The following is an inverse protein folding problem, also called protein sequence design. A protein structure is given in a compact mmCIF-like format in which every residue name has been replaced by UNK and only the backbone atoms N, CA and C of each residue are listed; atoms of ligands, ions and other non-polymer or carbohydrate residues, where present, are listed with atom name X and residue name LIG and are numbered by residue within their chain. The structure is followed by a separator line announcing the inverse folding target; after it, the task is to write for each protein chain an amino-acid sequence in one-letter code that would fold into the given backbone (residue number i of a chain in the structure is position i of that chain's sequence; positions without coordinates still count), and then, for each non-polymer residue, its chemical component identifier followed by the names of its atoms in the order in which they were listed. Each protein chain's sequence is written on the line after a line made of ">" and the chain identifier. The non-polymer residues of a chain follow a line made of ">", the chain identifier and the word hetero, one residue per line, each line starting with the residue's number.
data_IF_241993448508
#
_entry.id   IF_241993448508
#
_cell.length_a   1.000
_cell.length_b   1.000
_cell.length_c   1.000
_cell.angle_alpha   90.00
_cell.angle_beta   90.00
_cell.angle_gamma   90.00
#
_symmetry.space_group_name_H-M   'P 1'
#
loop_
_entity.id
_entity.type
_entity.pdbx_description
1 polymer ?
#
# COMPACT_ATOMS: atom_id res chain seq x y z
N UNK A 1 8.88 29.07 3.04
CA UNK A 1 8.62 27.47 3.53
C UNK A 1 8.17 26.78 1.68
N UNK A 2 8.97 25.93 1.75
CA UNK A 2 9.34 24.67 0.38
C UNK A 2 7.16 24.24 0.22
N UNK A 3 6.80 24.58 -0.30
CA UNK A 3 5.68 23.86 -1.26
C UNK A 3 4.88 22.68 -0.98
N UNK A 4 6.31 21.73 -0.56
CA UNK A 4 6.15 20.42 0.05
C UNK A 4 5.91 20.52 1.80
N UNK A 5 6.25 21.73 2.16
CA UNK A 5 6.08 21.71 3.72
C UNK A 5 4.85 22.34 4.19
N UNK A 6 4.56 22.85 3.29
CA UNK A 6 2.71 23.21 3.53
C UNK A 6 1.68 22.34 3.22
N UNK A 7 2.18 21.18 2.14
CA UNK A 7 1.14 20.34 2.06
C UNK A 7 1.16 19.13 3.09
N UNK A 8 2.57 18.45 3.34
CA UNK A 8 2.70 18.07 4.75
C UNK A 8 2.12 18.69 5.87
N UNK A 9 1.96 20.00 6.31
CA UNK A 9 1.18 20.97 7.40
C UNK A 9 -0.17 20.88 7.01
N UNK A 10 -0.41 20.92 5.78
CA UNK A 10 -2.14 20.59 5.81
C UNK A 10 -2.53 19.30 5.66
N UNK A 11 -1.57 18.23 5.25
CA UNK A 11 -2.00 16.53 5.35
C UNK A 11 -2.13 16.38 6.70
N UNK A 12 -0.97 16.63 7.48
CA UNK A 12 -1.05 16.68 9.03
C UNK A 12 -2.14 17.24 10.16
N UNK A 13 -2.30 18.09 9.56
CA UNK A 13 -3.66 19.35 10.15
C UNK A 13 -4.48 18.47 10.07
N UNK A 14 -5.36 18.10 8.33
CA UNK A 14 -6.01 16.98 8.25
C UNK A 14 -6.44 15.86 8.80
N UNK A 15 -5.18 15.11 8.85
CA UNK A 15 -5.10 14.01 9.80
C UNK A 15 -5.56 14.64 11.18
N UNK A 16 -4.96 15.44 11.66
CA UNK A 16 -4.95 15.67 13.31
C UNK A 16 -6.69 16.29 13.21
N UNK A 17 -7.43 17.23 12.56
CA UNK A 17 -8.80 17.18 12.49
C UNK A 17 -9.54 16.11 12.18
N UNK A 18 -8.98 15.14 11.28
CA UNK A 18 -9.70 13.29 11.48
C UNK A 18 -10.14 12.62 12.64
N UNK A 19 -8.72 12.86 13.50
CA UNK A 19 -8.33 12.16 14.86
C UNK A 19 -9.21 13.37 15.78
N UNK A 20 -9.73 14.17 15.46
CA UNK A 20 -10.84 14.96 16.42
C UNK A 20 -12.37 14.72 15.88
N UNK A 21 -12.20 13.75 14.84
CA UNK A 21 -14.47 14.10 14.39
C UNK A 21 -13.94 12.68 14.30
N UNK A 22 -13.86 11.81 13.77
CA UNK A 22 -13.40 10.26 13.89
C UNK A 22 -13.67 9.35 15.00
N UNK A 23 -14.67 8.82 15.05
CA UNK A 23 -15.92 7.77 16.34
C UNK A 23 -16.46 8.23 17.52
N UNK A 24 -17.92 7.95 17.60
CA UNK A 24 -18.24 8.45 19.06
C UNK A 24 -17.70 7.82 19.83
N UNK A 25 -17.58 8.24 20.89
CA UNK A 25 -17.56 8.08 22.44
C UNK A 25 -18.66 7.44 22.76
N UNK A 26 -19.03 6.07 22.48
CA UNK A 26 -19.97 5.37 22.98
C UNK A 26 -20.21 6.19 24.41
N UNK A 27 -21.52 6.96 24.02
CA UNK A 27 -22.14 7.97 25.43
C UNK A 27 -22.92 6.35 26.15
N UNK A 28 -22.72 6.19 26.98
CA UNK A 28 -23.39 5.28 28.50
C UNK A 28 -24.51 5.98 28.84
N UNK A 29 -25.63 5.19 28.53
CA UNK A 29 -27.02 6.19 28.92
C UNK A 29 -27.35 5.65 29.95
N UNK A 30 -27.62 6.00 30.69
CA UNK A 30 -28.34 5.74 32.64
C UNK A 30 -28.68 4.11 32.45
N UNK A 31 -27.89 2.89 32.78
CA UNK A 31 -28.86 2.04 33.32
C UNK A 31 -27.64 0.71 33.58
N UNK A 32 -26.96 0.62 33.10
CA UNK A 32 -26.41 -0.65 33.17
C UNK A 32 -24.85 -0.35 33.15
N UNK A 33 -23.97 -0.90 34.43
CA UNK A 33 -22.53 -0.44 35.02
C UNK A 33 -21.58 -1.34 33.86
N UNK A 34 -22.04 -2.50 33.66
CA UNK A 34 -21.04 -3.73 33.03
C UNK A 34 -21.76 -4.30 31.52
N UNK A 35 -21.57 -3.05 30.46
CA UNK A 35 -21.83 -2.96 29.43
C UNK A 35 -20.73 -3.39 28.33
N UNK A 36 -21.14 -5.24 28.03
CA UNK A 36 -20.26 -5.52 26.98
C UNK A 36 -20.50 -4.53 25.57
N UNK A 37 -19.18 -4.52 24.89
CA UNK A 37 -19.38 -4.18 23.55
C UNK A 37 -20.25 -5.04 22.57
N UNK A 38 -20.31 -4.58 21.20
CA UNK A 38 -20.70 -5.20 20.38
C UNK A 38 -19.64 -5.90 19.55
N UNK A 39 -20.24 -7.49 19.64
CA UNK A 39 -18.90 -7.89 18.36
C UNK A 39 -19.27 -7.66 17.04
N UNK A 40 -17.29 -7.12 16.75
CA UNK A 40 -17.01 -6.90 15.41
C UNK A 40 -17.42 -7.37 14.35
N UNK A 41 -17.39 -7.09 13.16
CA UNK A 41 -17.55 -7.76 11.64
C UNK A 41 -16.00 -7.77 11.23
N UNK A 42 -15.44 -9.22 10.70
CA UNK A 42 -14.38 -9.10 9.98
C UNK A 42 -14.69 -7.98 8.59
N UNK A 43 -13.67 -7.69 8.26
CA UNK A 43 -13.75 -6.84 7.08
C UNK A 43 -14.29 -5.25 7.13
N UNK A 44 -15.12 -5.30 8.73
CA UNK A 44 -15.70 -3.95 8.50
C UNK A 44 -14.54 -3.11 9.28
N UNK A 45 -15.74 -1.52 9.02
CA UNK A 45 -14.47 -0.21 9.34
C UNK A 45 -13.49 0.05 8.18
N UNK A 46 -12.57 1.00 9.02
CA UNK A 46 -11.60 1.75 8.04
C UNK A 46 -10.17 0.54 7.34
N UNK A 47 -9.42 -0.20 8.43
CA UNK A 47 -8.97 -0.96 8.34
C UNK A 47 -9.64 -2.36 7.72
N UNK A 48 -10.85 -2.94 7.78
CA UNK A 48 -11.27 -3.74 7.19
C UNK A 48 -11.36 -3.23 5.33
N UNK A 49 -12.42 -2.24 5.06
CA UNK A 49 -12.12 -1.42 3.66
C UNK A 49 -10.78 -1.60 3.11
N UNK A 50 -9.46 -1.22 4.21
CA UNK A 50 -8.17 -1.26 3.13
C UNK A 50 -7.36 -2.94 2.88
N UNK A 51 -8.02 -3.89 3.72
CA UNK A 51 -7.66 -4.97 3.70
C UNK A 51 -9.07 -6.38 4.39
N UNK A 52 -9.54 -6.54 3.73
CA UNK A 52 -10.70 -7.18 3.45
C UNK A 52 -10.76 -8.66 4.04
N UNK A 53 -9.02 -9.30 4.24
CA UNK A 53 -9.00 -10.48 5.03
C UNK A 53 -10.14 -11.71 4.91
N UNK A 54 -9.96 -11.94 3.16
CA UNK A 54 -11.27 -13.35 2.55
C UNK A 54 -10.55 -14.29 3.40
N UNK A 55 -11.54 -15.32 3.37
CA UNK A 55 -11.13 -16.87 4.09
C UNK A 55 -9.98 -17.07 3.16
N UNK A 56 -8.84 -17.81 3.78
CA UNK A 56 -8.16 -18.40 3.18
C UNK A 56 -6.19 -17.73 3.71
N UNK A 57 -6.87 -15.86 4.27
CA UNK A 57 -5.40 -15.17 4.22
C UNK A 57 -5.17 -15.51 5.88
N UNK A 58 -3.93 -15.12 5.92
CA UNK A 58 -3.34 -15.57 7.02
C UNK A 58 -2.90 -17.27 7.76
N UNK A 59 -2.12 -17.52 8.72
CA UNK A 59 -1.29 -18.64 8.88
C UNK A 59 -2.36 -19.51 9.36
N UNK A 60 -2.71 -20.42 9.32
CA UNK A 60 -4.11 -21.06 10.22
C UNK A 60 -3.39 -21.18 11.28
N UNK A 61 -4.46 -20.86 12.55
CA UNK A 61 -4.85 -20.81 14.34
C UNK A 61 -4.18 -19.29 14.67
N UNK A 62 -4.01 -18.28 13.48
CA UNK A 62 -3.72 -16.91 14.22
C UNK A 62 -4.32 -16.46 14.24
N UNK A 63 -4.67 -15.17 14.96
CA UNK A 63 -5.66 -13.95 14.88
C UNK A 63 -5.97 -13.58 13.88
N UNK A 64 -4.93 -13.13 12.79
CA UNK A 64 -5.50 -12.73 11.59
C UNK A 64 -6.52 -13.55 10.81
N UNK A 65 -5.85 -15.00 10.87
CA UNK A 65 -6.78 -15.67 9.96
C UNK A 65 -8.09 -15.81 10.41
N UNK A 66 -8.12 -15.83 11.39
CA UNK A 66 -9.67 -16.45 12.12
C UNK A 66 -10.37 -14.97 12.26
N UNK A 67 -9.63 -13.88 12.54
CA UNK A 67 -10.92 -12.64 12.89
C UNK A 67 -10.42 -11.20 11.89
N UNK A 68 -9.34 -11.73 11.26
CA UNK A 68 -8.61 -10.48 10.42
C UNK A 68 -8.50 -9.10 11.78
N UNK A 69 -8.72 -8.13 11.41
CA UNK A 69 -8.00 -7.09 12.66
C UNK A 69 -10.25 -6.45 13.71
N UNK A 70 -11.02 -7.63 13.29
CA UNK A 70 -12.48 -7.37 14.01
C UNK A 70 -12.08 -7.73 15.71
N UNK A 71 -12.47 -6.63 16.29
CA UNK A 71 -12.54 -7.09 17.94
C UNK A 71 -11.20 -6.88 18.56
N UNK A 72 -10.11 -6.37 17.48
CA UNK A 72 -8.61 -5.61 18.24
C UNK A 72 -9.20 -4.00 18.34
N UNK A 73 -9.80 -3.47 19.18
CA UNK A 73 -10.13 -2.22 19.71
C UNK A 73 -9.84 -2.59 21.17
N UNK A 74 -10.05 -1.06 21.92
CA UNK A 74 -9.72 -1.28 23.20
C UNK A 74 -11.21 -0.72 24.16
N UNK A 75 -12.01 -1.05 24.85
CA UNK A 75 -13.21 -0.74 25.14
C UNK A 75 -12.90 -0.28 26.62
N UNK A 76 -13.65 0.93 27.10
CA UNK A 76 -13.79 0.84 28.82
C UNK A 76 -14.77 0.15 29.10
N UNK A 77 -14.67 -0.63 30.29
CA UNK A 77 -15.92 -1.41 31.03
C UNK A 77 -15.66 -1.25 32.49
N UNK A 78 -17.24 -1.58 33.06
CA UNK A 78 -17.12 -1.28 34.57
C UNK A 78 -16.71 0.10 35.36
N UNK A 79 -16.93 1.45 34.45
CA UNK A 79 -16.49 2.49 35.23
C UNK A 79 -17.65 2.85 35.74
N UNK A 80 -18.81 2.04 36.68
CA UNK A 80 -19.20 2.50 37.12
C UNK A 80 -21.28 3.33 36.58
N UNK A 81 -22.02 2.61 37.30
CA UNK A 81 -23.50 2.83 36.83
C UNK A 81 -23.37 4.17 36.64
N UNK A 82 -23.36 5.06 35.34
CA UNK A 82 -23.54 6.67 34.94
C UNK A 82 -22.53 7.48 33.76
N UNK A 83 -22.36 8.60 33.32
CA UNK A 83 -22.14 8.83 32.36
C UNK A 83 -20.35 9.08 32.63
N UNK A 84 -20.00 7.99 31.68
CA UNK A 84 -18.70 7.34 32.05
C UNK A 84 -17.72 8.59 32.22
N UNK A 85 -17.76 9.89 30.90
CA UNK A 85 -16.99 11.02 31.12
C UNK A 85 -16.70 11.60 31.89
N UNK A 86 -17.88 11.82 32.95
CA UNK A 86 -17.56 12.29 34.06
C UNK A 86 -17.15 11.72 35.41
N UNK A 87 -16.90 10.38 35.58
CA UNK A 87 -16.42 9.39 36.32
C UNK A 87 -14.80 9.00 36.62
N UNK A 88 -14.42 8.96 35.09
CA UNK A 88 -12.99 8.32 34.97
C UNK A 88 -12.70 8.71 33.68
N UNK A 89 -12.46 10.03 33.67
CA UNK A 89 -12.42 11.31 32.45
C UNK A 89 -11.27 10.76 31.71
N UNK A 90 -10.13 10.31 32.50
CA UNK A 90 -8.70 9.98 31.70
C UNK A 90 -8.77 8.77 31.08
N UNK A 91 -9.49 7.90 31.44
CA UNK A 91 -9.43 6.42 31.03
C UNK A 91 -10.64 6.63 29.88
N UNK A 92 -11.38 7.15 30.18
CA UNK A 92 -12.18 7.52 28.80
C UNK A 92 -11.54 7.94 27.49
N UNK A 93 -10.90 9.45 27.97
CA UNK A 93 -10.13 10.25 27.13
C UNK A 93 -8.37 9.06 26.63
N UNK A 94 -7.95 8.74 27.48
CA UNK A 94 -6.71 8.30 27.19
C UNK A 94 -7.08 6.41 26.23
N UNK A 95 -8.65 5.51 26.34
CA UNK A 95 -8.53 4.37 25.29
C UNK A 95 -8.95 5.44 24.25
N UNK A 96 -9.95 6.63 23.87
CA UNK A 96 -10.16 7.22 23.00
C UNK A 96 -8.98 7.24 22.37
N UNK A 97 -8.04 8.09 22.71
CA UNK A 97 -6.57 8.68 21.92
C UNK A 97 -5.71 7.32 21.48
N UNK A 98 -5.48 6.40 22.83
CA UNK A 98 -5.15 5.08 22.43
C UNK A 98 -5.74 4.37 21.01
N UNK A 99 -6.94 4.17 21.03
CA UNK A 99 -7.78 3.64 19.42
C UNK A 99 -7.40 4.43 18.73
N UNK A 100 -7.32 5.46 18.33
CA UNK A 100 -6.46 7.04 17.41
C UNK A 100 -5.68 6.20 16.52
N UNK A 101 -4.74 6.01 18.02
CA UNK A 101 -2.96 5.79 17.30
C UNK A 101 -2.58 4.24 17.12
N UNK A 102 -3.78 3.71 17.56
CA UNK A 102 -3.39 1.58 17.39
C UNK A 102 -4.57 2.00 15.99
N UNK A 103 -5.72 2.67 15.58
CA UNK A 103 -6.21 2.36 14.43
C UNK A 103 -4.91 3.01 13.09
N UNK A 104 -4.35 4.38 13.21
CA UNK A 104 -3.54 4.32 12.32
C UNK A 104 -2.25 3.53 12.43
N UNK A 105 -1.65 2.70 12.82
CA UNK A 105 -0.75 1.34 12.91
C UNK A 105 -1.38 0.36 12.23
N UNK A 106 -3.17 0.09 13.28
CA UNK A 106 -3.10 -1.45 12.07
C UNK A 106 -4.05 -0.71 10.87
N UNK A 107 -4.22 0.51 10.13
CA UNK A 107 -4.17 0.93 8.56
C UNK A 107 -2.85 0.99 7.75
N UNK A 108 -1.69 0.84 8.64
CA UNK A 108 -0.32 0.80 8.01
C UNK A 108 -0.15 -0.50 7.89
N UNK A 109 -0.61 -1.52 8.66
CA UNK A 109 -0.31 -2.86 8.36
C UNK A 109 -1.46 -3.45 7.62
N UNK A 110 -2.22 -2.65 7.90
CA UNK A 110 -3.55 -3.08 6.62
C UNK A 110 -3.04 -3.16 5.12
N UNK A 111 -2.95 -1.69 4.70
CA UNK A 111 -2.10 -1.45 3.56
C UNK A 111 -1.34 -2.03 3.24
N UNK A 112 -0.42 -3.14 4.00
CA UNK A 112 0.64 -4.11 3.34
C UNK A 112 0.14 -4.69 3.33
N UNK A 113 -0.47 -5.85 4.30
CA UNK A 113 -1.42 -6.98 4.26
C UNK A 113 -2.26 -6.73 2.97
N UNK A 114 -2.97 -5.93 2.92
CA UNK A 114 -4.12 -5.55 1.34
C UNK A 114 -3.08 -5.42 0.60
N UNK A 115 -2.40 -5.12 0.13
CA UNK A 115 -1.13 -5.05 -0.96
C UNK A 115 -0.48 -6.42 -0.86
N UNK A 116 0.05 -6.76 -0.18
CA UNK A 116 0.42 -8.03 0.10
C UNK A 116 -0.44 -9.45 -0.63
N UNK A 117 -1.37 -9.55 -0.19
CA UNK A 117 -2.32 -10.03 -0.92
C UNK A 117 -3.05 -10.27 -2.62
N UNK A 118 -2.85 -8.67 -2.31
CA UNK A 118 -3.63 -8.14 -3.92
C UNK A 118 -2.42 -8.10 -5.05
N UNK A 119 -1.06 -8.49 -4.21
CA UNK A 119 -0.29 -8.19 -5.66
C UNK A 119 0.24 -9.81 -5.82
N UNK A 120 -0.61 -10.73 -4.69
CA UNK A 120 -0.08 -12.50 -4.92
C UNK A 120 -1.46 -13.01 -5.67
N UNK A 121 -2.27 -12.13 -5.39
CA UNK A 121 -3.60 -13.14 -6.33
C UNK A 121 -3.76 -11.69 -7.37
N UNK A 122 -5.19 -12.67 -8.41
CA UNK A 122 -5.24 -11.75 -9.35
C UNK A 122 -6.71 -11.20 -9.22
N UNK A 123 -7.01 -11.12 -8.07
CA UNK A 123 -8.37 -10.16 -7.51
C UNK A 123 -8.12 -8.56 -8.06
N UNK A 124 -7.34 -7.82 -7.59
CA UNK A 124 -7.32 -6.63 -7.40
C UNK A 124 -7.38 -5.57 -8.50
N UNK A 125 -6.27 -6.21 -9.72
CA UNK A 125 -6.21 -5.82 -11.12
C UNK A 125 -7.44 -6.20 -12.25
N UNK A 126 -8.21 -7.36 -11.94
CA UNK A 126 -8.90 -8.29 -12.73
C UNK A 126 -9.96 -7.22 -13.80
N UNK A 127 -10.70 -6.55 -12.87
CA UNK A 127 -10.83 -5.22 -13.38
C UNK A 127 -10.41 -4.09 -14.65
N UNK A 128 -9.41 -3.76 -14.00
CA UNK A 128 -8.21 -3.03 -14.75
C UNK A 128 -7.47 -3.98 -16.47
N UNK A 129 -7.60 -4.83 -16.42
CA UNK A 129 -7.01 -6.06 -17.30
C UNK A 129 -8.28 -5.77 -18.70
N UNK A 130 -9.82 -6.38 -17.81
CA UNK A 130 -10.43 -6.38 -19.09
C UNK A 130 -10.42 -4.97 -19.83
N UNK A 131 -10.36 -4.01 -18.84
CA UNK A 131 -10.38 -2.89 -19.83
C UNK A 131 -9.38 -1.98 -20.27
N UNK A 132 -8.20 -2.89 -19.82
CA UNK A 132 -7.15 -2.83 -20.93
C UNK A 132 -7.04 -3.33 -21.90
N UNK A 133 -7.49 -4.59 -21.99
CA UNK A 133 -7.94 -5.77 -23.19
C UNK A 133 -9.03 -4.82 -24.45
N UNK A 134 -10.26 -4.32 -23.57
CA UNK A 134 -11.13 -3.79 -24.57
C UNK A 134 -10.90 -2.32 -25.24
N UNK A 135 -10.03 -1.58 -24.11
CA UNK A 135 -9.63 -0.62 -24.57
C UNK A 135 -8.43 -0.45 -25.64
N UNK A 136 -7.33 -0.93 -25.31
CA UNK A 136 -6.41 -1.13 -26.83
C UNK A 136 -7.33 -1.69 -27.90
N UNK A 137 -8.01 -2.84 -28.18
CA UNK A 137 -8.25 -3.16 -29.47
C UNK A 137 -9.34 -1.97 -30.03
N UNK A 138 -10.02 -1.02 -28.96
CA UNK A 138 -11.08 0.01 -29.35
C UNK A 138 -10.00 1.31 -29.85
N UNK A 139 -8.62 1.53 -29.26
CA UNK A 139 -7.86 2.70 -29.56
C UNK A 139 -7.16 1.88 -30.79
N UNK A 140 -6.55 0.95 -31.04
CA UNK A 140 -5.94 0.09 -32.01
C UNK A 140 -7.26 0.63 -33.48
N UNK A 141 -8.43 0.23 -33.94
CA UNK A 141 -9.79 0.70 -34.82
C UNK A 141 -9.91 1.59 -34.66
N UNK A 142 -10.43 2.26 -33.58
CA UNK A 142 -10.54 3.98 -33.61
C UNK A 142 -9.14 4.82 -34.17
N UNK A 143 -7.92 4.76 -33.83
CA UNK A 143 -7.07 5.53 -33.72
C UNK A 143 -6.09 5.17 -34.65
N UNK A 144 -5.59 4.23 -34.43
CA UNK A 144 -4.07 3.10 -35.26
C UNK A 144 -4.19 3.34 -36.69
N UNK A 145 -5.53 2.33 -37.09
CA UNK A 145 -6.00 2.24 -38.45
C UNK A 145 -6.24 2.83 -39.06
N UNK A 146 -6.83 4.03 -38.96
CA UNK A 146 -7.30 5.27 -39.89
C UNK A 146 -6.32 5.96 -40.32
N UNK A 147 -5.49 6.27 -38.72
CA UNK A 147 -4.20 7.18 -39.22
C UNK A 147 -3.39 6.62 -39.50
N UNK A 148 -3.02 5.54 -39.79
CA UNK A 148 -1.73 4.57 -40.15
C UNK A 148 -1.31 5.27 -41.73
N UNK A 149 -2.13 5.31 -42.34
CA UNK A 149 -1.61 5.20 -44.00
C UNK A 149 -1.52 6.89 -44.03
N UNK A 150 -2.11 8.04 -43.20
CA UNK A 150 -1.58 9.31 -43.45
C UNK A 150 -0.21 9.30 -42.78
N UNK A 151 -0.25 8.50 -41.70
CA UNK A 151 1.92 8.70 -41.09
C UNK A 151 2.35 8.24 -41.78
N UNK A 152 2.09 7.18 -42.37
CA UNK A 152 2.94 6.08 -43.64
C UNK A 152 3.32 7.01 -44.51
N UNK A 153 2.63 8.13 -45.24
CA UNK A 153 2.92 8.77 -46.30
C UNK A 153 3.31 9.94 -45.41
N UNK A 154 3.47 10.88 -44.44
CA UNK A 154 4.49 11.55 -44.03
C UNK A 154 5.74 11.25 -44.02
N UNK A 155 5.63 9.90 -43.38
CA UNK A 155 7.46 9.34 -43.01
C UNK A 155 8.07 9.01 -44.22
N UNK A 156 7.25 8.26 -45.51
CA UNK A 156 7.68 8.55 -47.11
C UNK A 156 8.10 9.85 -47.40
N UNK A 157 7.51 10.67 -47.42
CA UNK A 157 7.75 12.23 -47.84
C UNK A 157 9.36 12.45 -46.70
N UNK A 158 9.12 12.39 -45.99
CA UNK A 158 10.52 12.43 -44.78
C UNK A 158 11.80 11.66 -45.18
N UNK A 159 11.60 10.51 -45.23
CA UNK A 159 12.28 9.68 -45.96
C UNK A 159 13.01 10.11 -47.77
N UNK A 160 12.10 10.38 -48.12
CA UNK A 160 12.32 10.65 -49.79
C UNK A 160 13.33 11.95 -49.31
N UNK A 161 13.33 13.07 -48.42
CA UNK A 161 14.10 13.89 -48.55
C UNK A 161 15.23 13.96 -48.35
N UNK A 162 15.69 12.82 -47.32
CA UNK A 162 16.78 12.47 -46.59
C UNK A 162 17.77 11.85 -47.94
N UNK A 163 16.73 11.12 -48.50
CA UNK A 163 17.66 10.06 -49.77
C UNK A 163 18.17 11.34 -50.99
N UNK A 164 17.48 12.59 -50.87
CA UNK A 164 18.06 13.39 -52.11
C UNK A 164 18.94 13.89 -51.33
N UNK A 165 19.28 14.12 -49.99
CA UNK A 165 20.34 14.38 -49.27
C UNK A 165 21.81 13.50 -49.46
N UNK A 166 21.34 12.37 -49.91
CA UNK A 166 22.33 11.09 -49.78
C UNK A 166 22.55 10.73 -48.40
N UNK A 167 22.01 10.57 -47.12
CA UNK A 167 21.79 10.73 -45.92
C UNK A 167 21.65 9.13 -45.64
N UNK A 168 21.97 8.07 -45.50
CA UNK A 168 21.51 6.81 -45.86
C UNK A 168 21.35 6.13 -44.27
N UNK A 169 21.97 6.81 -43.82
CA UNK A 169 22.42 6.54 -41.99
C UNK A 169 20.79 7.23 -41.27
N UNK A 170 20.41 7.92 -41.51
CA UNK A 170 19.29 8.49 -41.21
C UNK A 170 18.29 8.27 -41.67
N UNK A 171 17.77 7.44 -42.65
CA UNK A 171 17.07 6.97 -43.56
C UNK A 171 16.89 5.15 -42.90
N UNK A 172 18.13 4.19 -43.25
CA UNK A 172 18.32 3.57 -42.36
C UNK A 172 17.38 3.45 -40.49
N UNK A 173 18.22 4.36 -40.14
CA UNK A 173 18.05 4.85 -38.95
C UNK A 173 16.04 4.76 -38.33
N UNK A 174 15.66 5.53 -38.95
CA UNK A 174 14.00 6.07 -38.91
C UNK A 174 13.30 4.93 -39.87
N UNK A 175 13.81 4.28 -40.82
CA UNK A 175 12.91 3.31 -41.30
C UNK A 175 12.72 2.09 -40.10
N UNK A 176 14.11 1.62 -39.20
CA UNK A 176 14.30 0.56 -38.35
C UNK A 176 13.01 0.96 -37.04
N UNK A 177 13.63 1.98 -36.54
CA UNK A 177 12.11 2.95 -35.70
C UNK A 177 10.71 3.14 -35.82
N UNK A 178 10.89 3.29 -37.17
CA UNK A 178 9.50 3.45 -37.70
C UNK A 178 8.58 1.58 -37.60
N UNK A 179 9.74 0.48 -38.00
CA UNK A 179 9.06 -0.86 -38.20
C UNK A 179 8.65 -1.32 -36.47
N UNK A 180 9.39 -0.87 -35.50
CA UNK A 180 9.46 -0.94 -34.04
C UNK A 180 8.17 -0.33 -33.25
N UNK A 181 8.02 0.80 -34.04
CA UNK A 181 6.93 1.65 -33.80
C UNK A 181 5.38 0.90 -34.45
N UNK A 182 5.81 0.34 -35.65
CA UNK A 182 4.58 -0.88 -36.00
C UNK A 182 4.73 -1.96 -35.43
N UNK A 183 5.97 -2.48 -35.11
CA UNK A 183 5.35 -3.74 -34.53
C UNK A 183 5.10 -4.00 -32.78
N UNK A 184 5.07 -2.51 -32.12
CA UNK A 184 5.04 -2.23 -31.02
C UNK A 184 3.02 -2.31 -31.09
N UNK A 185 2.78 -1.70 -32.02
CA UNK A 185 1.30 -1.16 -32.40
C UNK A 185 0.80 -2.73 -32.11
N UNK A 186 1.13 -3.53 -33.43
CA UNK A 186 1.01 -4.75 -33.54
C UNK A 186 1.01 -5.83 -32.50
N UNK A 187 2.16 -5.57 -31.51
CA UNK A 187 2.29 -6.40 -30.57
C UNK A 187 0.92 -6.01 -29.30
N UNK A 188 0.88 -4.88 -29.36
CA UNK A 188 -0.63 -4.05 -28.45
C UNK A 188 -1.44 -4.87 -28.86
N UNK A 189 -1.96 -4.74 -30.51
CA UNK A 189 -3.03 -5.29 -30.88
C UNK A 189 -3.31 -6.98 -30.03
N UNK A 190 -2.38 -7.63 -30.35
CA UNK A 190 -2.17 -8.90 -29.63
C UNK A 190 -2.13 -9.40 -28.65
N UNK A 191 -2.52 -7.99 -27.31
CA UNK A 191 -2.33 -8.19 -26.08
C UNK A 191 -3.09 -9.14 -25.66
N UNK A 192 -4.48 -9.64 -25.88
CA UNK A 192 -5.57 -10.63 -25.33
C UNK A 192 -4.43 -12.21 -25.42
N UNK A 193 -3.80 -12.09 -26.21
CA UNK A 193 -2.78 -13.39 -26.45
C UNK A 193 -1.47 -13.46 -25.68
N UNK A 194 -1.01 -12.02 -25.55
CA UNK A 194 0.25 -11.75 -24.98
C UNK A 194 0.37 -11.23 -23.53
N UNK A 195 -1.33 -10.87 -22.98
CA UNK A 195 -1.47 -10.08 -21.96
C UNK A 195 -0.53 -11.85 -20.78
N UNK A 196 -1.60 -12.79 -21.05
CA UNK A 196 -1.08 -13.83 -19.85
C UNK A 196 0.06 -14.31 -19.88
N UNK A 197 1.15 -14.29 -20.84
CA UNK A 197 2.31 -14.87 -21.23
C UNK A 197 3.69 -13.91 -20.27
N UNK A 198 3.39 -12.32 -20.80
CA UNK A 198 4.52 -11.23 -20.59
C UNK A 198 4.33 -10.99 -18.91
N UNK A 199 2.76 -10.31 -18.58
CA UNK A 199 2.66 -9.50 -17.34
C UNK A 199 2.53 -10.37 -16.24
N UNK A 200 1.44 -11.23 -16.25
CA UNK A 200 1.22 -12.66 -14.99
C UNK A 200 2.30 -13.39 -14.83
N UNK A 201 3.29 -14.05 -15.88
CA UNK A 201 4.47 -14.86 -15.67
C UNK A 201 6.07 -14.11 -15.29
N UNK A 202 5.58 -12.87 -16.01
CA UNK A 202 7.31 -12.30 -15.75
C UNK A 202 7.24 -11.62 -14.70
N UNK A 203 6.12 -10.83 -14.32
CA UNK A 203 5.86 -9.68 -13.35
C UNK A 203 5.56 -10.03 -11.68
N UNK A 204 4.26 -10.46 -12.30
CA UNK A 204 3.83 -10.96 -10.83
C UNK A 204 4.58 -12.39 -10.60
N UNK A 205 4.55 -13.52 -11.15
CA UNK A 205 5.07 -15.06 -10.67
C UNK A 205 6.56 -14.84 -10.62
N UNK A 206 6.82 -13.71 -11.93
CA UNK A 206 8.79 -13.55 -11.53
C UNK A 206 9.22 -13.05 -10.04
N UNK A 207 8.12 -11.82 -10.02
CA UNK A 207 8.28 -10.93 -8.22
C UNK A 207 8.28 -11.76 -7.10
N UNK A 208 7.22 -12.87 -7.10
CA UNK A 208 6.73 -13.50 -6.73
C UNK A 208 7.49 -14.85 -6.27
N UNK A 209 8.16 -15.35 -7.38
CA UNK A 209 9.09 -16.55 -6.93
C UNK A 209 10.53 -15.73 -6.76
N UNK A 210 11.12 -14.58 -6.87
CA UNK A 210 11.86 -13.68 -6.21
C UNK A 210 11.70 -13.96 -4.53
N UNK A 211 10.49 -13.40 -4.45
CA UNK A 211 10.36 -13.24 -2.97
C UNK A 211 10.01 -14.94 -2.03
N UNK A 212 9.23 -15.16 -2.91
CA UNK A 212 8.88 -16.47 -2.05
C UNK A 212 9.92 -18.22 -2.31
N UNK A 213 10.82 -17.81 -3.38
CA UNK A 213 12.21 -19.08 -3.84
C UNK A 213 12.99 -18.45 -2.74
N UNK A 214 13.68 -17.53 -2.04
CA UNK A 214 14.45 -17.49 -0.88
C UNK A 214 13.35 -17.36 0.11
N UNK A 215 12.28 -17.57 0.15
CA UNK A 215 11.37 -17.49 1.69
C UNK A 215 11.53 -19.33 2.05
N UNK A 216 11.41 -19.93 0.56
CA UNK A 216 11.20 -21.48 0.76
C UNK A 216 12.29 -22.40 1.17
N UNK A 217 13.47 -21.86 0.34
CA UNK A 217 14.92 -22.43 0.70
C UNK A 217 15.03 -22.87 2.13
N UNK A 218 14.63 -21.46 3.44
CA UNK A 218 14.75 -21.65 4.52
C UNK A 218 13.53 -22.05 4.99
N UNK A 219 12.63 -22.82 4.56
CA UNK A 219 11.26 -23.49 5.00
C UNK A 219 10.11 -22.72 5.36
N UNK A 220 9.92 -21.90 5.19
CA UNK A 220 8.83 -20.36 5.70
C UNK A 220 7.71 -20.94 4.22
N UNK A 221 6.71 -21.15 4.93
CA UNK A 221 5.62 -20.89 4.25
C UNK A 221 5.39 -19.46 3.69
N UNK A 222 5.89 -18.99 2.70
CA UNK A 222 6.29 -17.64 2.30
C UNK A 222 5.29 -16.85 2.11
N UNK A 223 4.50 -16.65 1.94
CA UNK A 223 2.42 -16.15 1.66
C UNK A 223 1.76 -15.53 2.42
N UNK A 224 1.71 -16.21 3.96
CA UNK A 224 0.99 -15.80 5.10
C UNK A 224 2.13 -15.20 6.27
N UNK A 225 3.27 -15.40 5.78
CA UNK A 225 4.31 -15.29 7.14
C UNK A 225 4.41 -13.86 7.43
N UNK A 226 4.77 -13.18 6.71
CA UNK A 226 4.74 -11.75 6.71
C UNK A 226 3.60 -10.90 7.27
N UNK A 227 2.16 -10.89 6.48
CA UNK A 227 0.83 -10.69 7.18
C UNK A 227 0.75 -10.65 8.56
N UNK A 228 0.86 -12.27 8.87
CA UNK A 228 0.71 -12.65 9.88
C UNK A 228 1.69 -12.31 11.01
N UNK A 229 2.78 -12.34 10.57
CA UNK A 229 4.02 -11.48 11.48
C UNK A 229 3.88 -10.29 11.63
N UNK A 230 3.05 -9.20 10.83
CA UNK A 230 3.15 -7.55 11.06
C UNK A 230 1.94 -7.35 11.98
N UNK A 231 0.58 -8.35 11.62
CA UNK A 231 -0.58 -8.42 12.57
C UNK A 231 -0.16 -8.74 13.72
N UNK A 232 0.76 -10.00 14.35
CA UNK A 232 0.70 -10.22 15.54
C UNK A 232 1.95 -9.44 16.44
N UNK A 233 2.33 -8.17 15.89
CA UNK A 233 3.32 -7.88 16.71
C UNK A 233 3.08 -6.44 16.52
N UNK A 234 2.29 -5.94 16.13
CA UNK A 234 2.04 -4.51 15.78
C UNK A 234 0.53 -4.58 15.99
N UNK A 235 -0.55 -5.32 15.79
CA UNK A 235 -1.71 -5.59 16.32
C UNK A 235 -2.17 -6.64 17.12
N UNK A 236 -2.08 -7.65 17.22
CA UNK A 236 -2.48 -8.29 18.56
C UNK A 236 -2.01 -8.16 19.33
N UNK A 237 -0.38 -8.44 19.62
CA UNK A 237 0.30 -7.53 21.07
C UNK A 237 0.19 -6.78 21.20
N UNK A 238 0.08 -5.63 20.57
CA UNK A 238 -0.51 -4.11 20.77
C UNK A 238 -1.68 -4.59 21.85
N UNK A 239 -3.01 -5.13 21.11
CA UNK A 239 -4.31 -4.65 21.67
C UNK A 239 -3.64 -5.84 23.28
N UNK A 240 -3.06 -7.02 23.11
CA UNK A 240 -3.26 -7.48 24.61
C UNK A 240 -2.40 -6.66 25.56
N UNK A 241 -1.55 -5.63 25.32
CA UNK A 241 -0.90 -4.64 26.23
C UNK A 241 -1.71 -4.05 26.99
N UNK A 242 -2.55 -3.84 25.91
CA UNK A 242 -3.93 -2.54 26.29
C UNK A 242 -4.84 -3.04 26.99
N UNK A 243 -5.32 -4.83 26.81
CA UNK A 243 -6.31 -5.85 27.51
C UNK A 243 -5.67 -5.80 29.19
N UNK A 244 -4.54 -6.45 29.07
CA UNK A 244 -3.77 -7.23 29.89
C UNK A 244 -2.59 -6.72 31.05
N UNK A 245 -2.34 -4.95 30.28
CA UNK A 245 -0.93 -4.93 30.41
C UNK A 245 0.03 -5.30 29.72
N UNK A 246 0.54 -6.75 29.76
CA UNK A 246 1.21 -7.38 29.21
C UNK A 246 0.81 -8.12 28.17
N UNK A 247 1.39 -8.52 27.30
CA UNK A 247 1.46 -9.35 26.06
C UNK A 247 2.05 -11.11 26.50
N UNK A 248 2.71 -10.99 27.47
CA UNK A 248 3.63 -12.00 27.65
C UNK A 248 3.43 -12.41 29.52
N UNK A 249 1.95 -11.52 29.95
CA UNK A 249 1.24 -12.29 31.05
C UNK A 249 0.50 -13.75 31.10
N UNK A 250 0.56 -14.18 32.38
CA UNK A 250 -0.35 -15.14 31.96
C UNK A 250 -1.59 -14.96 31.85
N UNK A 251 -2.65 -14.01 31.72
CA UNK A 251 -4.12 -13.84 31.76
C UNK A 251 -4.09 -13.05 30.29
N UNK A 252 -3.32 -13.25 29.75
CA UNK A 252 -3.22 -12.58 28.03
C UNK A 252 -2.85 -13.68 27.53
N UNK A 253 -1.91 -15.01 27.87
CA UNK A 253 -2.06 -16.02 27.18
C UNK A 253 -3.18 -17.12 27.53
N UNK A 254 -3.78 -17.20 28.86
CA UNK A 254 -5.10 -18.01 28.88
C UNK A 254 -6.65 -17.17 28.10
N UNK A 255 -6.54 -15.99 28.40
CA UNK A 255 -8.04 -15.69 27.96
C UNK A 255 -7.49 -14.34 26.51
N UNK A 256 -6.43 -14.11 26.22
CA UNK A 256 -6.44 -13.23 24.95
C UNK A 256 -7.34 -13.60 23.96
N UNK A 257 -7.56 -14.86 23.81
CA UNK A 257 -7.59 -15.43 22.25
C UNK A 257 -9.40 -15.80 22.57
N UNK A 258 -9.93 -15.98 23.19
CA UNK A 258 -11.29 -16.32 24.05
C UNK A 258 -11.67 -14.70 23.91
N UNK A 259 -11.42 -13.86 24.75
CA UNK A 259 -11.77 -12.34 24.67
C UNK A 259 -11.65 -11.52 23.47
N UNK A 260 -10.97 -11.73 21.91
CA UNK A 260 -11.26 -11.58 21.10
C UNK A 260 -12.10 -12.10 20.00
N UNK A 261 -12.61 -13.33 20.93
CA UNK A 261 -13.73 -14.37 20.18
C UNK A 261 -15.20 -13.08 20.53
N UNK A 262 -14.66 -13.47 21.86
CA UNK A 262 -16.14 -12.48 22.20
C UNK A 262 -16.29 -11.30 21.74
N UNK A 263 -15.68 -10.45 21.41
CA UNK A 263 -15.33 -9.10 20.81
C UNK A 263 -15.18 -9.10 19.15
N UNK A 264 -15.11 -10.21 18.35
CA UNK A 264 -15.56 -9.97 16.95
C UNK A 264 -16.04 -11.53 16.77
N UNK A 265 -16.98 -11.52 15.39
CA UNK A 265 -17.10 -12.59 14.79
C UNK A 265 -15.92 -13.30 13.92
N UNK A 266 -15.61 -14.69 14.00
CA UNK A 266 -15.18 -14.93 12.96
C UNK A 266 -15.25 -14.90 11.40
N UNK A 267 -14.36 -14.94 10.94
CA UNK A 267 -14.75 -15.24 9.14
C UNK A 267 -15.84 -16.52 9.19
N UNK A 268 -15.58 -17.61 9.73
CA UNK A 268 -16.07 -18.90 9.33
C UNK A 268 -17.95 -18.10 9.84
N UNK A 269 -18.09 -17.42 11.22
CA UNK A 269 -18.81 -17.34 11.44
C UNK A 269 -19.84 -16.42 10.46
N UNK A 270 -19.06 -15.80 9.70
CA UNK A 270 -19.50 -14.57 9.20
C UNK A 270 -19.78 -15.60 7.99
N UNK A 271 -19.08 -16.34 7.33
CA UNK A 271 -19.23 -17.25 6.26
C UNK A 271 -20.79 -17.96 6.43
N UNK A 272 -21.50 -18.53 7.56
CA UNK A 272 -22.44 -19.17 7.94
C UNK A 272 -23.55 -17.95 8.40
N UNK A 273 -23.20 -17.00 8.27
CA UNK A 273 -24.46 -16.16 8.52
C UNK A 273 -24.85 -15.51 10.04
N UNK A 274 -23.74 -16.11 11.07
CA UNK A 274 -24.03 -15.68 12.37
C UNK A 274 -24.31 -14.64 12.75
N UNK A 275 -24.08 -13.94 11.97
CA UNK A 275 -24.57 -12.38 12.57
C UNK A 275 -25.85 -11.34 12.36
N UNK A 276 -26.35 -11.97 11.51
CA UNK A 276 -28.57 -12.26 11.62
C UNK A 276 -28.66 -12.42 12.95
N UNK A 277 -28.25 -13.41 13.41
CA UNK A 277 -28.92 -14.34 14.82
C UNK A 277 -28.60 -13.23 16.05
N UNK A 278 -29.94 -13.01 16.46
CA UNK A 278 -29.27 -11.91 18.16
C UNK A 278 -28.92 -12.91 19.18
N UNK A 279 -29.22 -14.10 18.87
CA UNK A 279 -28.86 -15.09 20.59
C UNK A 279 -27.26 -15.29 20.40
N UNK A 280 -26.29 -15.29 18.67
CA UNK A 280 -24.74 -15.23 18.59
C UNK A 280 -24.95 -13.98 19.47
N UNK A 281 -25.13 -12.77 19.00
CA UNK A 281 -24.93 -11.59 19.87
C UNK A 281 -25.03 -11.64 20.87
N UNK A 282 -25.68 -12.45 21.71
CA UNK A 282 -26.02 -12.31 23.45
C UNK A 282 -25.20 -13.08 23.91
N UNK A 283 -24.51 -14.40 23.15
CA UNK A 283 -23.48 -14.94 23.29
C UNK A 283 -22.50 -14.20 24.04
N UNK A 284 -21.98 -14.22 22.75
CA UNK A 284 -20.41 -13.37 22.58
C UNK A 284 -21.09 -12.19 23.53
N UNK A 285 -21.63 -11.06 23.96
CA UNK A 285 -21.48 -10.42 25.04
C UNK A 285 -21.61 -10.92 26.96
N UNK A 286 -22.65 -12.15 26.56
CA UNK A 286 -22.28 -12.65 27.91
C UNK A 286 -21.03 -13.95 28.52
N UNK A 287 -20.35 -14.17 26.98
CA UNK A 287 -18.89 -14.44 27.00
C UNK A 287 -17.52 -13.20 27.50
N UNK A 288 -18.09 -12.14 27.19
CA UNK A 288 -17.01 -10.87 27.40
C UNK A 288 -17.20 -10.64 28.62
N UNK A 289 -18.30 -10.67 29.08
CA UNK A 289 -18.60 -10.18 30.79
C UNK A 289 -18.00 -11.57 31.25
N UNK A 290 -18.24 -12.40 31.36
CA UNK A 290 -17.77 -13.59 32.11
C UNK A 290 -15.94 -13.93 32.26
N UNK A 291 -15.42 -13.34 30.70
CA UNK A 291 -14.04 -13.55 30.78
C UNK A 291 -13.96 -12.06 31.85
N UNK A 292 -14.46 -10.95 31.83
CA UNK A 292 -13.96 -9.91 32.52
C UNK A 292 -13.52 -10.60 33.95
N UNK A 293 -14.57 -11.51 34.80
CA UNK A 293 -14.61 -11.67 36.15
C UNK A 293 -13.24 -12.91 36.50
N UNK A 294 -12.76 -13.39 35.34
CA UNK A 294 -11.45 -14.11 35.41
C UNK A 294 -10.14 -13.33 34.98
N UNK A 295 -10.34 -11.92 34.75
CA UNK A 295 -9.12 -11.43 34.49
C UNK A 295 -8.22 -11.05 35.74
N UNK A 296 -8.84 -10.74 36.99
CA UNK A 296 -8.13 -11.20 37.96
C UNK A 296 -7.11 -9.74 38.10
N UNK A 297 -5.94 -9.90 38.54
CA UNK A 297 -4.91 -8.74 39.19
C UNK A 297 -4.79 -8.23 37.29
N UNK A 298 -5.48 -8.37 36.08
CA UNK A 298 -5.57 -7.64 34.91
C UNK A 298 -6.47 -6.95 34.88
N UNK A 299 -7.61 -6.76 35.76
CA UNK A 299 -9.27 -6.36 35.71
C UNK A 299 -9.07 -4.94 35.91
N UNK A 300 -7.92 -3.71 36.16
CA UNK A 300 -8.02 -2.74 35.67
C UNK A 300 -7.13 -2.05 34.74
N UNK A 301 -6.77 -2.70 34.09
CA UNK A 301 -6.45 -2.68 32.20
C UNK A 301 -7.40 -3.32 31.29
N UNK A 302 -8.48 -4.02 31.62
CA UNK A 302 -9.53 -4.93 31.01
C UNK A 302 -10.34 -3.04 31.07
N UNK A 303 -11.06 -2.60 32.29
CA UNK A 303 -11.51 -2.08 32.54
C UNK A 303 -11.18 -0.82 31.48
N UNK A 304 -9.83 -0.55 31.08
CA UNK A 304 -8.93 0.70 30.81
C UNK A 304 -8.80 1.61 31.61
N UNK A 305 -8.72 1.57 32.98
CA UNK A 305 -8.38 2.32 34.11
C UNK A 305 -7.13 2.34 34.66
N UNK A 306 -6.11 1.48 34.46
CA UNK A 306 -5.17 0.43 34.80
C UNK A 306 -4.01 0.61 33.24
N UNK A 307 -3.16 1.18 33.64
CA UNK A 307 -2.09 0.97 32.42
C UNK A 307 -2.26 2.30 31.15
N UNK A 308 -1.11 2.62 30.43
CA UNK A 308 -1.61 3.27 29.09
C UNK A 308 -2.08 3.00 27.91
N UNK A 309 -3.46 3.01 27.63
CA UNK A 309 -4.14 2.21 26.35
C UNK A 309 -2.89 3.66 25.45
N UNK A 310 -3.18 4.87 25.89
CA UNK A 310 -2.19 5.87 24.83
C UNK A 310 -1.22 5.42 24.47
N UNK A 311 -0.42 5.26 25.26
CA UNK A 311 1.21 4.29 25.44
C UNK A 311 1.29 3.16 24.47
N UNK A 312 0.04 2.08 24.58
CA UNK A 312 -0.07 1.12 24.09
C UNK A 312 -0.20 1.51 22.16
N UNK A 313 -1.00 2.49 22.48
CA UNK A 313 -1.44 2.55 21.02
C UNK A 313 -0.37 3.50 20.08
N UNK A 314 0.48 4.36 20.91
CA UNK A 314 2.01 5.00 20.31
C UNK A 314 2.72 4.34 20.07
N UNK A 315 2.99 3.28 20.85
CA UNK A 315 3.94 1.83 20.53
C UNK A 315 3.91 1.48 19.81
N UNK A 316 2.47 0.95 19.25
CA UNK A 316 2.04 0.28 18.20
C UNK A 316 1.91 1.20 16.75
N UNK A 317 2.00 2.42 16.61
CA UNK A 317 1.89 3.31 15.76
C UNK A 317 3.78 3.35 15.32
N UNK A 318 4.70 3.49 16.30
CA UNK A 318 6.10 3.42 16.02
C UNK A 318 6.05 2.12 15.37
N UNK A 319 6.12 1.12 16.04
CA UNK A 319 6.02 0.12 15.20
C UNK A 319 5.69 -0.89 14.07
N UNK A 320 4.63 0.15 13.54
CA UNK A 320 4.12 0.34 12.13
C UNK A 320 4.89 0.85 11.55
N UNK A 321 5.22 1.94 11.65
CA UNK A 321 6.66 2.98 10.95
C UNK A 321 7.85 1.69 10.84
N UNK A 322 8.40 1.02 12.03
CA UNK A 322 9.49 0.68 12.06
C UNK A 322 9.66 -0.63 11.67
N UNK A 323 8.41 -1.63 11.36
CA UNK A 323 8.29 -3.08 11.02
C UNK A 323 8.01 -3.36 9.38
N UNK A 324 6.43 -1.86 9.31
CA UNK A 324 5.61 -2.14 8.01
C UNK A 324 5.95 -1.08 6.98
N UNK A 325 6.92 -0.11 7.18
CA UNK A 325 6.49 1.03 6.11
C UNK A 325 7.66 0.39 5.29
N UNK A 326 8.70 0.14 4.98
CA UNK A 326 9.66 -0.51 4.28
C UNK A 326 8.69 -1.20 3.54
N UNK A 327 8.34 -2.13 3.78
CA UNK A 327 7.32 -2.91 2.92
C UNK A 327 6.18 -2.51 2.40
N UNK A 328 5.21 -1.75 3.22
CA UNK A 328 4.61 -0.75 2.43
C UNK A 328 4.71 -0.34 1.33
N UNK A 329 5.99 0.44 1.19
CA UNK A 329 6.79 1.37 0.17
C UNK A 329 6.96 0.52 -0.93
N UNK A 330 7.48 -0.79 -0.44
CA UNK A 330 8.55 -1.85 -1.47
C UNK A 330 6.79 -2.23 -2.55
N UNK A 331 6.08 -2.67 -1.63
CA UNK A 331 4.73 -3.07 -2.48
C UNK A 331 3.89 -1.83 -3.15
N UNK A 332 4.16 -0.95 -2.55
CA UNK A 332 3.27 0.13 -3.48
C UNK A 332 4.53 0.87 -4.73
N UNK A 333 5.34 0.41 -4.84
CA UNK A 333 6.64 0.74 -5.69
C UNK A 333 6.18 -1.01 -6.85
N UNK A 334 5.87 -1.44 -6.64
CA UNK A 334 5.44 -2.54 -7.39
C UNK A 334 4.30 -2.80 -7.96
N UNK A 335 3.03 -2.06 -7.33
CA UNK A 335 1.69 -1.99 -7.82
C UNK A 335 2.52 -0.82 -8.96
N UNK A 336 3.10 0.36 -8.78
CA UNK A 336 2.85 1.24 -10.02
C UNK A 336 4.01 0.70 -11.03
N UNK A 337 4.57 0.13 -10.88
CA UNK A 337 5.56 -0.52 -11.57
C UNK A 337 4.60 -1.58 -12.82
N UNK A 338 3.73 -2.50 -12.08
CA UNK A 338 2.50 -3.25 -12.74
C UNK A 338 1.34 -2.38 -13.59
N UNK A 339 0.92 -1.13 -12.52
CA UNK A 339 0.19 -0.07 -13.56
C UNK A 339 0.26 0.62 -14.74
N UNK A 340 1.34 0.56 -14.54
CA UNK A 340 2.34 1.80 -15.23
C UNK A 340 2.76 0.57 -17.01
N UNK A 341 3.15 -0.69 -16.81
CA UNK A 341 3.03 -1.20 -17.37
C UNK A 341 1.67 -1.35 -18.47
N UNK A 342 1.00 -1.65 -17.58
CA UNK A 342 -0.36 -1.65 -18.29
C UNK A 342 -0.77 -0.45 -19.19
N UNK A 343 -0.44 0.61 -18.57
CA UNK A 343 -1.12 1.85 -19.51
C UNK A 343 0.08 2.15 -20.55
N UNK A 344 1.49 1.01 -20.86
CA UNK A 344 1.66 1.63 -22.11
C UNK A 344 1.32 0.23 -22.56
N UNK A 345 0.52 -0.93 -22.34
CA UNK A 345 0.14 -1.28 -23.40
C UNK A 345 -1.42 -0.91 -23.75
N UNK A 346 -1.80 -0.75 -22.72
CA UNK A 346 -2.89 0.77 -23.23
C UNK A 346 -2.84 1.66 -24.59
N UNK A 347 -2.10 2.32 -23.93
CA UNK A 347 -1.31 3.61 -25.09
C UNK A 347 -0.48 2.75 -26.18
N UNK A 348 -0.21 1.93 -26.18
CA UNK A 348 0.80 0.91 -26.98
C UNK A 348 0.30 1.12 -28.68
N UNK A 349 -0.98 1.02 -29.20
CA UNK A 349 -1.27 1.93 -30.57
C UNK A 349 -0.96 3.25 -30.77
N UNK A 350 -1.13 3.78 -29.95
CA UNK A 350 -0.75 5.16 -29.92
C UNK A 350 0.41 5.25 -29.83
N UNK A 351 1.55 5.30 -29.16
CA UNK A 351 2.49 5.25 -29.07
C UNK A 351 3.07 4.96 -30.10
N UNK A 352 2.65 3.56 -30.80
CA UNK A 352 3.43 2.99 -32.24
C UNK A 352 3.10 3.67 -33.30
N UNK A 353 2.17 4.47 -33.45
CA UNK A 353 1.41 5.61 -34.11
C UNK A 353 2.50 6.74 -34.74
N UNK A 354 2.75 7.21 -33.45
CA UNK A 354 3.58 8.35 -33.47
C UNK A 354 5.10 8.70 -33.27
N UNK A 355 5.51 7.02 -32.84
CA UNK A 355 6.69 6.67 -32.74
C UNK A 355 7.08 6.37 -34.41
N UNK A 356 6.27 6.45 -35.58
CA UNK A 356 6.76 6.19 -36.78
C UNK A 356 6.97 7.55 -37.54
N UNK A 357 7.22 8.61 -36.67
CA UNK A 357 7.68 9.84 -37.39
C UNK A 357 8.81 10.66 -36.26
N UNK A 358 8.27 10.34 -34.55
CA UNK A 358 9.10 10.86 -33.40
C UNK A 358 9.81 9.45 -32.88
N UNK A 359 10.74 8.92 -32.96
CA UNK A 359 11.40 7.98 -32.72
C UNK A 359 12.16 8.35 -31.28
N UNK A 360 11.90 8.82 -30.93
CA UNK A 360 12.42 9.40 -29.86
C UNK A 360 11.86 8.67 -28.25
N UNK A 361 10.30 8.70 -28.80
CA UNK A 361 9.44 8.09 -27.90
C UNK A 361 9.13 6.72 -27.77
N UNK A 362 9.89 6.12 -28.16
CA UNK A 362 10.18 4.48 -28.34
C UNK A 362 11.26 4.42 -27.40
N UNK A 363 12.37 5.11 -27.55
CA UNK A 363 13.30 4.79 -26.83
C UNK A 363 12.98 5.32 -25.00
N UNK A 364 12.03 7.12 -24.81
CA UNK A 364 11.83 6.81 -23.76
C UNK A 364 10.96 6.09 -23.25
N UNK A 365 9.79 5.57 -23.53
CA UNK A 365 9.14 4.43 -23.00
C UNK A 365 9.45 3.17 -23.13
N UNK A 366 10.87 2.69 -23.89
CA UNK A 366 11.68 1.57 -23.46
C UNK A 366 12.90 2.05 -22.57
N UNK A 367 12.91 2.92 -22.27
CA UNK A 367 13.77 3.22 -20.79
C UNK A 367 12.85 3.08 -19.85
N UNK A 368 12.00 4.06 -19.91
CA UNK A 368 10.69 3.81 -18.83
C UNK A 368 10.39 2.64 -18.48
N UNK A 369 9.83 1.50 -19.00
CA UNK A 369 9.61 0.06 -18.80
C UNK A 369 10.86 -0.62 -18.82
N UNK A 370 11.64 -0.73 -18.80
CA UNK A 370 12.92 -0.92 -18.58
C UNK A 370 13.53 -1.02 -17.05
N UNK A 371 13.37 0.37 -17.17
CA UNK A 371 13.75 0.50 -15.34
C UNK A 371 12.60 0.40 -14.36
N UNK A 372 11.17 0.35 -14.22
CA UNK A 372 10.08 -0.23 -14.47
C UNK A 372 10.42 -2.20 -13.65
N UNK A 373 10.60 -2.70 -14.77
CA UNK A 373 10.83 -4.21 -14.75
C UNK A 373 12.37 -4.04 -13.44
N UNK A 374 13.40 -3.61 -13.80
CA UNK A 374 14.97 -3.43 -13.14
C UNK A 374 14.25 -3.17 -11.44
N UNK A 375 13.49 -2.26 -11.75
CA UNK A 375 13.15 -2.13 -10.18
C UNK A 375 12.21 -2.86 -9.43
N UNK A 376 11.51 -3.35 -10.19
CA UNK A 376 10.15 -4.56 -9.53
C UNK A 376 11.28 -5.55 -9.16
N UNK A 377 12.39 -6.32 -10.13
CA UNK A 377 13.39 -7.40 -9.10
C UNK A 377 13.96 -6.66 -8.27
N UNK A 378 14.60 -5.85 -8.10
CA UNK A 378 15.71 -5.21 -6.91
C UNK A 378 14.40 -4.86 -6.00
N UNK A 379 13.33 -4.43 -5.98
CA UNK A 379 12.28 -3.89 -5.13
C UNK A 379 11.55 -5.57 -4.15
N UNK A 380 11.31 -6.14 -4.90
CA UNK A 380 11.24 -7.61 -4.35
C UNK A 380 12.33 -8.09 -3.78
N UNK A 381 13.22 -8.69 -4.53
CA UNK A 381 14.33 -9.20 -3.51
C UNK A 381 14.83 -8.67 -2.38
N UNK A 382 14.67 -6.92 -2.25
CA UNK A 382 15.30 -6.34 -1.00
C UNK A 382 13.69 -6.40 -0.03
N UNK A 383 12.61 -6.38 -0.68
CA UNK A 383 11.15 -6.87 0.27
C UNK A 383 11.45 -8.25 0.98
N UNK A 384 11.76 -9.59 0.25
CA UNK A 384 11.93 -10.70 0.65
C UNK A 384 12.87 -11.01 1.65
N UNK A 385 14.03 -10.07 1.36
CA UNK A 385 15.20 -9.93 2.83
C UNK A 385 14.80 -8.90 4.00
N UNK A 386 14.05 -8.38 4.04
CA UNK A 386 13.56 -7.23 5.10
C UNK A 386 12.92 -8.64 5.71
N UNK A 387 11.77 -9.13 4.74
CA UNK A 387 10.91 -10.57 5.57
C UNK A 387 11.31 -11.11 6.54
N UNK A 388 12.52 -11.84 5.61
CA UNK A 388 13.81 -12.75 6.55
C UNK A 388 13.89 -11.87 7.85
N UNK A 389 14.91 -10.98 7.73
CA UNK A 389 15.34 -10.60 8.86
C UNK A 389 14.50 -9.90 10.24
N UNK A 390 13.08 -9.69 9.68
CA UNK A 390 12.03 -9.47 10.59
C UNK A 390 11.85 -10.87 11.25
N UNK A 391 11.55 -11.77 10.31
CA UNK A 391 11.35 -12.88 11.14
C UNK A 391 12.09 -13.90 12.39
N UNK A 392 13.47 -13.29 11.58
CA UNK A 392 14.59 -13.57 12.67
C UNK A 392 14.36 -12.43 13.77
N UNK A 393 14.33 -11.26 13.46
CA UNK A 393 14.09 -10.64 14.75
C UNK A 393 13.42 -11.00 15.47
N UNK A 394 12.14 -11.05 15.69
CA UNK A 394 11.01 -11.57 16.34
C UNK A 394 11.11 -13.12 16.55
N UNK A 395 12.06 -13.78 16.40
CA UNK A 395 11.99 -15.35 17.15
C UNK A 395 12.08 -15.57 18.05
N UNK A 396 11.02 -15.89 18.94
CA UNK A 396 10.74 -15.72 20.55
C UNK A 396 12.07 -16.32 21.30
N UNK A 397 12.77 -17.27 20.16
CA UNK A 397 13.99 -18.38 20.67
C UNK A 397 15.19 -17.36 20.90
N UNK A 398 15.36 -15.93 20.11
CA UNK A 398 16.36 -15.25 20.18
C UNK A 398 16.42 -14.55 21.69
N UNK A 399 15.26 -14.46 22.37
CA UNK A 399 15.89 -13.88 23.90
C UNK A 399 15.73 -12.81 23.69
N UNK A 400 15.79 -11.43 22.75
CA UNK A 400 15.93 -10.26 22.13
C UNK A 400 14.42 -9.08 23.35
N UNK A 401 14.90 -8.72 23.56
CA UNK A 401 13.84 -7.64 24.49
C UNK A 401 12.89 -6.62 23.57
N UNK A 402 12.29 -6.64 23.71
CA UNK A 402 11.19 -5.87 22.77
C UNK A 402 11.97 -4.10 22.23
N UNK A 403 12.72 -3.70 23.05
CA UNK A 403 13.19 -2.31 22.85
C UNK A 403 14.52 -2.94 21.80
N UNK A 404 15.04 -4.14 21.90
CA UNK A 404 16.41 -4.61 21.11
C UNK A 404 15.27 -4.60 19.51
N UNK A 405 14.21 -5.23 19.35
CA UNK A 405 13.79 -5.78 18.70
C UNK A 405 12.96 -4.31 17.83
N UNK A 406 12.35 -3.54 18.42
CA UNK A 406 12.42 -2.22 17.85
C UNK A 406 13.72 -1.69 17.50
N UNK A 407 14.48 -1.46 18.05
CA UNK A 407 15.77 -0.78 17.95
C UNK A 407 16.35 -1.58 16.54
N UNK A 408 16.27 -2.74 16.42
CA UNK A 408 17.08 -3.82 15.14
C UNK A 408 16.24 -3.50 13.62
N UNK A 409 14.82 -3.57 14.30
CA UNK A 409 13.67 -3.45 13.25
C UNK A 409 13.75 -2.42 12.50
N UNK A 410 14.21 -1.31 13.52
CA UNK A 410 14.03 0.20 12.78
C UNK A 410 14.99 0.98 11.93
N UNK A 411 16.03 0.10 12.35
CA UNK A 411 17.80 0.33 11.78
C UNK A 411 17.46 -0.09 10.37
N UNK A 412 17.01 -1.54 10.44
CA UNK A 412 16.91 -2.32 9.28
C UNK A 412 16.37 -1.76 7.79
N UNK A 413 14.87 -1.57 8.49
CA UNK A 413 13.92 -0.63 7.67
C UNK A 413 14.50 0.58 7.41
N UNK A 414 15.23 1.55 8.11
CA UNK A 414 15.63 3.08 7.46
C UNK A 414 17.12 2.21 6.47
N UNK A 415 17.77 1.26 6.47
CA UNK A 415 19.45 1.12 5.94
C UNK A 415 18.57 0.61 4.58
N UNK A 416 17.18 -0.23 4.61
CA UNK A 416 16.54 -0.40 3.65
C UNK A 416 16.17 0.49 2.76
N UNK A 417 15.81 0.93 3.53
CA UNK A 417 14.69 2.92 2.86
C UNK A 417 15.97 3.76 2.18
N UNK A 418 17.31 3.39 2.55
CA UNK A 418 18.28 4.38 2.22
C UNK A 418 18.71 3.77 0.47
N UNK A 419 18.81 2.20 0.92
CA UNK A 419 19.07 1.74 -0.37
C UNK A 419 18.49 1.76 -1.72
N UNK A 420 17.18 1.24 -1.12
CA UNK A 420 16.22 0.92 -2.28
C UNK A 420 15.55 2.11 -2.52
N UNK A 421 15.74 3.63 -2.12
CA UNK A 421 14.85 4.48 -2.38
C UNK A 421 13.27 4.02 -2.78
N UNK A 422 12.70 3.41 -2.23
CA UNK A 422 11.34 3.35 -3.04
C UNK A 422 10.72 4.72 -3.53
N UNK A 423 10.33 5.42 -2.77
CA UNK A 423 10.01 6.56 -3.08
C UNK A 423 10.46 7.67 -4.36
N UNK A 424 11.71 7.44 -4.53
CA UNK A 424 12.60 7.98 -5.50
C UNK A 424 12.12 7.29 -6.73
N UNK A 425 12.32 5.63 -6.74
CA UNK A 425 12.14 4.84 -7.52
C UNK A 425 10.82 5.21 -8.19
N UNK A 426 9.42 5.34 -7.48
CA UNK A 426 8.16 5.46 -7.85
C UNK A 426 8.46 6.61 -8.82
N UNK A 427 8.93 8.02 -8.40
CA UNK A 427 9.18 9.26 -8.98
C UNK A 427 9.47 9.25 -10.11
N UNK A 428 10.88 8.51 -10.10
CA UNK A 428 11.61 8.02 -11.39
C UNK A 428 10.77 7.71 -12.48
N UNK A 429 9.82 6.51 -11.98
CA UNK A 429 9.02 5.26 -12.57
C UNK A 429 8.12 6.92 -13.80
N UNK A 430 7.34 7.92 -12.47
CA UNK A 430 6.02 8.68 -13.06
C UNK A 430 7.02 9.11 -14.50
N UNK A 431 8.04 10.51 -13.78
CA UNK A 431 8.79 11.29 -14.50
C UNK A 431 9.31 10.63 -15.95
N UNK A 432 9.20 9.52 -16.22
CA UNK A 432 10.02 8.72 -17.54
C UNK A 432 8.72 8.41 -17.98
N UNK A 433 7.57 8.34 -17.55
CA UNK A 433 6.20 8.11 -17.87
C UNK A 433 5.77 9.24 -18.55
N UNK A 434 6.00 10.60 -17.85
CA UNK A 434 5.01 11.33 -18.29
C UNK A 434 6.20 12.19 -19.46
N UNK A 435 7.14 12.12 -19.16
CA UNK A 435 8.62 12.79 -19.65
C UNK A 435 8.51 12.20 -21.29
N UNK A 436 8.12 11.21 -21.16
CA UNK A 436 8.22 10.22 -22.44
C UNK A 436 6.95 11.12 -23.63
N UNK A 437 5.86 11.61 -22.64
CA UNK A 437 4.84 11.42 -23.41
C UNK A 437 4.80 13.39 -23.74
N UNK A 438 5.34 13.59 -22.57
CA UNK A 438 5.65 15.66 -23.11
C UNK A 438 6.69 15.89 -23.79
N UNK A 439 7.83 15.25 -23.91
CA UNK A 439 8.95 15.22 -25.51
C UNK A 439 8.07 15.19 -26.58
N UNK A 440 7.35 14.72 -26.81
CA UNK A 440 6.57 14.55 -27.92
C UNK A 440 5.57 15.78 -28.84
N UNK A 441 5.16 16.73 -27.48
CA UNK A 441 4.23 17.76 -28.26
C UNK A 441 5.51 18.96 -28.18
N UNK A 442 5.07 19.54 -29.20
CA UNK A 442 6.32 21.00 -29.63
C UNK A 442 5.84 21.62 -28.76
N UNK A 443 7.27 21.84 -27.92
CA UNK A 443 7.17 23.45 -26.89
C UNK A 443 6.67 24.44 -27.38
N UNK A 444 5.48 24.92 -27.06
CA UNK A 444 5.28 26.48 -27.80
C UNK A 444 6.07 27.30 -28.45
N UNK A 445 6.32 27.78 -29.24
CA UNK A 445 7.81 28.85 -29.86
C UNK A 445 7.51 29.61 -28.66
N UNK A 446 8.43 30.16 -28.16
CA UNK A 446 9.17 31.17 -26.99
C UNK A 446 8.53 32.38 -27.70
N UNK A 447 7.51 32.85 -26.94
CA UNK A 447 6.54 34.14 -27.45
C UNK A 447 7.11 35.12 -27.53
N UNK A 448 6.94 36.06 -28.45
CA UNK A 448 7.46 37.26 -28.39
C UNK A 448 8.08 38.46 -26.74
N UNK A 449 7.36 37.69 -25.98
CA UNK A 449 7.08 38.07 -24.76
C UNK A 449 9.03 37.63 -23.58
N UNK A 450 9.66 36.46 -24.30
CA UNK A 450 10.46 36.40 -23.87
C UNK A 450 11.65 37.25 -24.97
N UNK A 451 11.93 37.67 -26.02
CA UNK A 451 12.73 38.57 -26.32
C UNK A 451 12.68 39.75 -25.51
N UNK A 452 11.12 40.01 -25.46
CA UNK A 452 11.78 41.67 -24.41
C UNK A 452 12.31 41.34 -23.23
N UNK A 453 12.06 40.58 -22.66
CA UNK A 453 12.64 40.58 -20.88
C UNK A 453 14.51 40.14 -21.26
N UNK A 454 15.00 39.88 -22.68
CA UNK A 454 16.30 39.96 -22.49
C UNK A 454 16.99 41.12 -23.17
N UNK A 455 16.26 42.53 -23.39
CA UNK A 455 16.43 43.45 -23.84
C UNK A 455 16.43 44.38 -22.86
N UNK A 456 16.18 44.10 -21.66
CA UNK A 456 16.26 45.08 -20.20
C UNK A 456 16.95 45.05 -19.34
N UNK A 457 18.61 44.45 -19.74
CA UNK A 457 19.51 43.73 -18.66
C UNK A 457 21.04 43.73 -19.20
N UNK A 458 20.94 45.30 -20.30
CA UNK A 458 22.62 45.37 -20.05
C UNK A 458 22.69 47.45 -20.29
N UNK A 459 22.43 47.59 -18.93
CA UNK A 459 23.45 49.25 -18.45
C UNK A 459 24.53 48.76 -17.47
N UNK A 460 25.38 48.36 -17.23
CA UNK A 460 26.41 47.98 -16.22
C UNK A 460 27.22 49.89 -16.75
N UNK A 461 26.87 50.61 -15.63
CA UNK A 461 27.66 52.18 -16.12
C UNK A 461 29.10 52.20 -15.49
N UNK A 462 29.96 52.49 -16.58
CA UNK A 462 31.29 52.68 -16.59
C UNK A 462 31.54 54.03 -15.57
N UNK A 463 32.54 53.90 -14.68
CA UNK A 463 33.22 54.97 -14.07
C UNK A 463 33.74 55.98 -14.37
N UNK A 464 33.28 57.05 -14.04
CA UNK A 464 33.96 58.54 -13.82
C UNK A 464 33.39 59.77 -12.99
N UNK A 465 34.59 59.87 -12.08
CA UNK A 465 34.81 61.32 -11.39
C UNK A 465 33.79 61.19 -9.65
#
# INVERSE_FOLDING_TARGET
>A
MTRLRIVLLLVAALLGAQALIGSPATAQIFGDCKEAPNPERPGAGMVGAIDPTPMGTGAPGSVYAEVGYAGLVWHTYDLGCGPSGIRDPDAVIGNWAGNQMFNVAKAVVGATNGLHYALAGDGLLEPMDELIVSGTVALYDSVYAPWFGLIAVLLAIVLFRSIWRGDLATVSRRTAWALAGIWLAAATYLTPLLYTQVLDDVLVAGSEQIRTGFLNEVGIEARDALPTLLHEQIVYRNWERGEFGSPDGPQAQQLGRDLVRAQAYSKEEIAAGAEEDPAVQERKKAEFMALGERMGSAYGYFQGVDGSRLGSGFLALLQSFMFALFQLLAQAALLLAQVLLRVVILLGPVIGLIAILYHQLLRGVGRAVGAALLNVIVISALAALHTLVMIWVFNPAGGLSVLTQMVLAGLVTLVMLMIARPVRRMWQMVELSVGAVGGALPSAPSGVLSRLRRRGGDTDPTAAD
#
